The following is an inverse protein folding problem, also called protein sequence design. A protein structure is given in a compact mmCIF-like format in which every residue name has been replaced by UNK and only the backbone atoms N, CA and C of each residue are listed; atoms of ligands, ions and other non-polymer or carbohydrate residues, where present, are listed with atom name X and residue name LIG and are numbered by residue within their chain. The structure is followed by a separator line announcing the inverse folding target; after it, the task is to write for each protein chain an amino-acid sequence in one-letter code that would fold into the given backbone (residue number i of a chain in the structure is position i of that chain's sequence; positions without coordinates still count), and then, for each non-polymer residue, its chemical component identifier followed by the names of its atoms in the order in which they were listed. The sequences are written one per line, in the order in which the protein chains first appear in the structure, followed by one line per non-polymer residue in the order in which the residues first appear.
data_IF_277240689519
#
_entry.id   IF_277240689519
#
_cell.length_a   1.000
_cell.length_b   1.000
_cell.length_c   1.000
_cell.angle_alpha   90.00
_cell.angle_beta   90.00
_cell.angle_gamma   90.00
#
_symmetry.space_group_name_H-M   'P 1'
#
loop_
_entity.id
_entity.type
_entity.pdbx_description
1 polymer ?
#
# COMPACT_ATOMS: atom_id res chain seq x y z
N UNK A 1 20.76 -27.53 24.36
CA UNK A 1 20.96 -26.33 23.44
C UNK A 1 19.64 -26.16 22.63
N UNK A 2 19.11 -25.23 22.90
CA UNK A 2 18.98 -23.90 22.80
C UNK A 2 18.23 -22.84 21.91
N UNK A 3 17.20 -22.57 21.92
CA UNK A 3 16.87 -21.32 21.83
C UNK A 3 16.19 -20.66 20.24
N UNK A 4 15.12 -20.53 19.60
CA UNK A 4 14.06 -19.58 19.28
C UNK A 4 14.91 -18.89 17.83
N UNK A 5 14.49 -18.10 17.12
CA UNK A 5 12.60 -17.77 17.24
C UNK A 5 11.69 -17.75 15.73
N UNK A 6 10.82 -18.46 16.08
CA UNK A 6 9.26 -18.14 15.44
C UNK A 6 9.76 -16.68 14.77
N UNK A 7 9.98 -17.07 13.53
CA UNK A 7 9.82 -15.66 12.63
C UNK A 7 8.80 -14.70 12.71
N UNK A 8 8.07 -14.09 13.32
CA UNK A 8 6.95 -13.22 12.89
C UNK A 8 7.58 -12.60 12.09
N UNK A 9 7.03 -12.85 10.68
CA UNK A 9 7.30 -12.34 9.49
C UNK A 9 6.66 -10.77 10.01
N UNK A 10 7.11 -9.75 9.72
CA UNK A 10 6.55 -8.67 9.71
C UNK A 10 5.52 -8.08 9.17
N UNK A 11 4.22 -8.10 9.12
CA UNK A 11 3.51 -8.10 8.98
C UNK A 11 3.83 -6.91 7.77
N UNK A 12 3.77 -7.45 6.91
CA UNK A 12 4.50 -6.36 5.50
C UNK A 12 3.60 -5.75 5.06
N UNK A 13 3.43 -4.42 6.01
CA UNK A 13 2.86 -3.35 6.06
C UNK A 13 2.28 -2.95 4.20
N UNK A 14 1.44 -3.77 3.91
CA UNK A 14 0.26 -3.70 3.02
C UNK A 14 0.10 -2.08 3.13
N UNK A 15 0.66 -1.65 2.89
CA UNK A 15 1.03 0.13 2.43
C UNK A 15 -0.63 0.18 1.76
N UNK A 16 -1.53 0.57 2.48
CA UNK A 16 -3.24 0.41 1.99
C UNK A 16 -3.06 1.73 1.65
N UNK A 17 -2.94 1.78 0.43
CA UNK A 17 -2.83 3.11 -0.45
C UNK A 17 -4.45 3.64 -0.59
N UNK A 18 -4.94 4.67 -0.32
CA UNK A 18 -5.65 5.38 -1.08
C UNK A 18 -5.94 5.95 -2.55
N UNK A 19 -7.22 6.02 -2.72
CA UNK A 19 -7.65 6.13 -4.04
C UNK A 19 -7.94 7.31 -3.67
N UNK A 20 -8.04 8.66 -4.51
CA UNK A 20 -8.55 9.87 -4.41
C UNK A 20 -10.00 9.72 -5.28
N UNK A 21 -10.06 9.53 -6.44
CA UNK A 21 -10.90 9.22 -7.14
C UNK A 21 -12.28 7.67 -6.89
N UNK A 22 -11.69 7.37 -6.58
CA UNK A 22 -12.96 6.26 -5.63
C UNK A 22 -13.11 6.48 -4.40
N UNK A 23 -12.51 7.60 -3.57
CA UNK A 23 -12.57 7.71 -2.64
C UNK A 23 -12.69 6.36 -1.65
N UNK A 24 -12.01 5.45 -1.94
CA UNK A 24 -11.71 4.08 -0.42
C UNK A 24 -10.15 3.77 -0.73
N UNK A 25 -9.86 2.84 0.64
CA UNK A 25 -8.50 2.29 0.75
C UNK A 25 -8.42 0.92 -0.50
N UNK A 26 -7.37 0.84 -1.10
CA UNK A 26 -6.97 -0.18 -1.98
C UNK A 26 -6.20 -0.61 -1.34
N UNK A 27 -6.39 -2.22 -0.93
CA UNK A 27 -5.25 -2.86 -0.68
C UNK A 27 -4.95 -3.64 -1.67
N UNK A 28 -5.17 -4.13 -2.82
CA UNK A 28 -4.63 -4.47 -4.14
C UNK A 28 -4.45 -3.67 -5.39
N UNK A 29 -3.22 -3.17 -5.03
CA UNK A 29 -2.70 -1.80 -6.16
C UNK A 29 -2.45 -2.67 -7.37
N UNK A 30 -2.89 -1.89 -8.60
CA UNK A 30 -1.61 -2.53 -9.59
C UNK A 30 -0.39 -1.66 -9.88
N UNK A 31 0.89 -1.88 -10.61
CA UNK A 31 1.34 -1.43 -10.94
C UNK A 31 1.36 -1.33 -12.73
N UNK A 32 1.74 -0.01 -12.87
CA UNK A 32 1.73 0.66 -14.18
C UNK A 32 3.07 0.09 -14.68
N UNK A 33 3.03 -0.96 -16.05
CA UNK A 33 4.06 -1.14 -16.14
C UNK A 33 5.08 -0.05 -17.14
N UNK A 34 4.25 1.05 -17.64
CA UNK A 34 5.25 1.46 -18.55
C UNK A 34 5.64 2.83 -17.42
N UNK A 35 4.60 3.15 -16.94
CA UNK A 35 5.02 4.48 -15.71
C UNK A 35 5.89 4.24 -14.24
N UNK A 36 5.72 3.05 -14.10
CA UNK A 36 6.27 2.57 -12.84
C UNK A 36 5.12 3.16 -11.76
N UNK A 37 4.16 3.62 -12.22
CA UNK A 37 3.34 4.07 -10.83
C UNK A 37 2.13 3.58 -9.97
N UNK A 38 2.19 3.26 -9.05
CA UNK A 38 1.20 2.23 -8.32
C UNK A 38 -0.23 3.03 -8.73
N UNK A 39 -1.20 2.24 -9.05
CA UNK A 39 -2.39 2.65 -10.22
C UNK A 39 -3.82 2.25 -9.15
N UNK A 40 -4.85 2.45 -8.77
CA UNK A 40 -6.07 1.82 -8.78
C UNK A 40 -6.72 0.97 -9.73
N UNK A 41 -6.24 -0.61 -9.34
CA UNK A 41 -7.45 -1.61 -9.62
C UNK A 41 -8.84 -1.03 -10.72
N UNK A 42 -9.31 -0.18 -9.90
CA UNK A 42 -10.90 -0.16 -10.54
C UNK A 42 -10.77 0.98 -11.86
N UNK A 43 -10.33 2.19 -11.20
CA UNK A 43 -10.29 3.35 -11.77
C UNK A 43 -8.75 3.66 -12.94
N UNK A 44 -7.64 3.08 -12.49
CA UNK A 44 -6.60 3.42 -12.90
C UNK A 44 -6.20 4.86 -12.45
N UNK A 45 -6.76 5.53 -11.56
CA UNK A 45 -5.80 6.53 -10.81
C UNK A 45 -4.80 6.20 -10.13
N UNK A 46 -3.56 7.20 -10.08
CA UNK A 46 -2.23 6.49 -9.31
C UNK A 46 -2.96 7.27 -8.12
N UNK A 47 -2.69 5.89 -7.04
CA UNK A 47 -2.72 6.19 -5.58
C UNK A 47 -1.99 6.28 -4.98
N UNK A 48 -2.39 6.61 -3.66
CA UNK A 48 -1.34 7.60 -2.26
C UNK A 48 -1.02 7.00 -1.51
N UNK A 49 -0.09 7.24 -0.74
CA UNK A 49 0.42 6.26 0.90
C UNK A 49 -1.18 7.40 1.53
N UNK A 50 -0.91 6.36 2.33
CA UNK A 50 -2.40 7.25 3.66
C UNK A 50 -1.11 8.10 4.41
N UNK A 51 -0.52 8.29 4.76
CA UNK A 51 0.84 8.36 5.49
C UNK A 51 0.78 10.08 5.61
N UNK A 52 0.56 10.57 6.70
CA UNK A 52 0.35 12.24 7.10
C UNK A 52 0.04 12.89 6.30
N UNK A 53 -1.31 12.87 6.73
CA UNK A 53 -2.06 14.13 7.11
C UNK A 53 -1.21 15.05 7.87
N UNK A 54 -0.36 15.63 7.55
CA UNK A 54 0.37 16.83 8.22
C UNK A 54 -0.17 17.56 9.50
N UNK A 55 -0.13 17.06 10.67
CA UNK A 55 0.04 18.40 11.74
C UNK A 55 0.74 19.46 11.05
N UNK A 56 -0.08 20.27 11.07
CA UNK A 56 0.60 21.72 10.16
C UNK A 56 -0.49 23.04 10.71
#
# INVERSE_FOLDING_TARGET
MSGAPEADKPDEKRELLYCPNCAVEVSDPLTCGDCSAVICRRCGTPLEQPDELGMG
#
